data_IF_690560468200
#
_entry.id   IF_690560468200
#
_cell.length_a   1.000
_cell.length_b   1.000
_cell.length_c   1.000
_cell.angle_alpha   90.00
_cell.angle_beta   90.00
_cell.angle_gamma   90.00
#
_symmetry.space_group_name_H-M   'P 1'
#
loop_
_entity.id
_entity.type
_entity.pdbx_description
1 polymer ?
#
# COMPACT_ATOMS: atom_id res chain seq x y z
N UNK A 1 -23.44 4.25 -2.78
CA UNK A 1 -22.45 3.29 -2.18
C UNK A 1 -22.39 1.95 -3.38
N UNK A 2 -21.93 1.02 -3.50
CA UNK A 2 -22.07 0.04 -3.89
C UNK A 2 -22.68 -0.66 -3.23
N UNK A 3 -23.36 -2.09 -4.10
CA UNK A 3 -24.57 -2.72 -3.29
C UNK A 3 -23.49 -4.05 -2.31
N UNK A 4 -21.98 -4.21 -2.82
CA UNK A 4 -21.27 -5.11 -1.37
C UNK A 4 -21.11 -4.31 -0.25
N UNK A 5 -21.62 -2.99 -0.31
CA UNK A 5 -21.11 -2.33 1.54
C UNK A 5 -21.90 -2.40 1.80
N UNK A 6 -23.95 -2.76 1.70
CA UNK A 6 -24.78 -3.00 2.49
C UNK A 6 -24.53 -3.79 3.80
N UNK A 7 -24.64 -3.26 4.42
CA UNK A 7 -25.13 -4.02 5.92
C UNK A 7 -25.90 -3.59 7.26
N UNK A 8 -26.60 -4.51 7.75
CA UNK A 8 -27.38 -4.77 9.09
C UNK A 8 -27.24 -5.99 9.66
N UNK A 9 -27.02 -5.37 10.74
CA UNK A 9 -26.66 -6.30 12.09
C UNK A 9 -28.29 -6.94 13.13
N UNK A 10 -28.25 -7.63 13.46
CA UNK A 10 -29.62 -7.80 13.96
C UNK A 10 -28.78 -8.67 15.92
N UNK A 11 -28.91 -8.26 16.39
CA UNK A 11 -29.12 -9.09 17.94
C UNK A 11 -28.64 -8.41 19.00
N UNK A 12 -28.54 -8.93 20.01
CA UNK A 12 -28.47 -8.32 21.66
C UNK A 12 -27.20 -7.86 21.71
N UNK A 13 -26.42 -6.49 21.80
CA UNK A 13 -25.57 -6.46 22.16
C UNK A 13 -24.85 -4.84 23.08
N UNK A 14 -23.87 -5.17 23.85
CA UNK A 14 -23.01 -3.84 24.24
C UNK A 14 -22.20 -2.79 23.63
N UNK A 15 -22.53 -1.87 23.98
CA UNK A 15 -21.46 -0.85 22.96
C UNK A 15 -20.71 0.13 23.90
N UNK A 16 -20.10 1.04 23.76
CA UNK A 16 -18.76 2.15 24.07
C UNK A 16 -19.04 3.07 23.35
N UNK A 17 -18.93 4.38 23.31
CA UNK A 17 -19.12 5.29 22.70
C UNK A 17 -17.92 6.52 22.96
N UNK A 18 -17.24 7.27 22.22
CA UNK A 18 -16.10 8.23 22.36
C UNK A 18 -16.42 9.35 20.65
N UNK A 19 -16.52 10.42 21.34
CA UNK A 19 -17.02 11.34 20.61
C UNK A 19 -15.76 12.65 19.42
N UNK A 20 -15.24 12.11 18.76
CA UNK A 20 -14.54 12.83 18.04
C UNK A 20 -14.98 13.35 16.53
N UNK A 21 -16.23 12.75 16.21
CA UNK A 21 -16.63 13.46 15.27
C UNK A 21 -18.07 12.75 14.86
N UNK A 22 -19.37 12.60 15.75
CA UNK A 22 -20.38 12.17 15.90
C UNK A 22 -20.55 10.56 16.24
N UNK A 23 -20.73 10.09 17.35
CA UNK A 23 -20.98 9.24 17.90
C UNK A 23 -20.38 7.85 17.36
N UNK A 24 -19.36 7.25 17.46
CA UNK A 24 -18.81 6.39 17.75
C UNK A 24 -18.87 5.08 18.48
N UNK A 25 -19.52 3.94 17.95
CA UNK A 25 -19.70 2.78 19.00
C UNK A 25 -19.18 1.22 19.02
N UNK A 26 -18.43 0.92 19.79
CA UNK A 26 -17.30 -0.15 20.13
C UNK A 26 -17.92 -0.68 21.47
N UNK A 27 -17.44 -2.68 21.35
CA UNK A 27 -18.53 -3.21 22.25
C UNK A 27 -17.50 -3.54 23.26
N UNK A 28 -17.53 -3.37 24.20
CA UNK A 28 -17.18 -4.26 26.04
C UNK A 28 -15.81 -3.72 26.30
N UNK A 29 -15.13 -3.80 27.39
CA UNK A 29 -14.30 -2.95 27.97
C UNK A 29 -12.88 -3.69 26.91
N UNK A 30 -13.22 -5.02 26.51
CA UNK A 30 -12.29 -5.42 25.43
C UNK A 30 -12.05 -4.54 24.03
N UNK A 31 -13.48 -3.61 23.66
CA UNK A 31 -13.13 -2.81 22.49
C UNK A 31 -12.34 -1.57 22.59
N UNK A 32 -12.48 -1.12 24.21
CA UNK A 32 -11.67 0.45 24.18
C UNK A 32 -10.19 0.46 23.57
N UNK A 33 -9.62 -0.14 23.41
CA UNK A 33 -8.28 -0.07 22.71
C UNK A 33 -8.53 0.14 21.19
N UNK A 34 -9.73 -0.48 20.69
CA UNK A 34 -10.00 -0.71 19.04
C UNK A 34 -10.91 1.13 18.77
N UNK A 35 -11.77 1.64 19.56
CA UNK A 35 -12.33 2.69 20.09
C UNK A 35 -11.47 3.70 20.00
N UNK A 36 -10.04 3.61 20.80
CA UNK A 36 -9.05 4.44 21.17
C UNK A 36 -7.94 4.89 19.42
N UNK A 37 -7.94 3.74 19.04
CA UNK A 37 -7.28 3.33 17.75
C UNK A 37 -8.14 4.11 16.58
N UNK A 38 -9.31 3.94 16.52
CA UNK A 38 -10.49 4.43 15.29
C UNK A 38 -10.41 5.59 15.69
N UNK A 39 -10.83 6.47 16.60
CA UNK A 39 -10.58 7.95 17.12
C UNK A 39 -9.38 8.19 16.60
N UNK A 40 -8.26 8.07 16.87
CA UNK A 40 -7.47 8.63 16.33
C UNK A 40 -6.63 8.36 15.03
N UNK A 41 -7.28 7.18 14.13
CA UNK A 41 -7.24 7.68 13.00
C UNK A 41 -8.11 8.21 12.10
N UNK A 42 -9.34 8.41 12.68
CA UNK A 42 -10.80 9.23 11.83
C UNK A 42 -10.15 10.50 11.54
N UNK A 43 -9.18 11.45 12.61
CA UNK A 43 -9.12 12.90 12.19
C UNK A 43 -7.57 12.73 11.09
N UNK A 44 -6.91 12.00 11.48
CA UNK A 44 -5.80 11.61 11.05
C UNK A 44 -6.03 11.65 9.36
N UNK A 45 -7.12 10.67 8.55
CA UNK A 45 -7.13 10.57 7.65
C UNK A 45 -7.87 11.62 6.96
N UNK A 46 -9.24 12.04 7.55
CA UNK A 46 -9.62 13.30 6.85
C UNK A 46 -8.62 14.86 7.17
N UNK A 47 -7.01 15.04 7.52
CA UNK A 47 -6.90 16.03 7.49
C UNK A 47 -5.65 15.17 6.45
N UNK A 48 -5.21 14.29 6.01
CA UNK A 48 -4.39 13.95 5.11
C UNK A 48 -5.26 13.33 3.52
N UNK A 49 -6.09 13.27 3.66
CA UNK A 49 -6.67 13.80 2.12
C UNK A 49 -7.20 14.56 2.15
N UNK A 50 -7.98 15.67 3.28
CA UNK A 50 -8.14 16.72 3.34
C UNK A 50 -9.90 17.05 2.82
N UNK A 51 -10.36 15.27 2.89
CA UNK A 51 -11.99 15.63 3.07
C UNK A 51 -12.66 14.73 3.82
N UNK A 52 -13.59 15.59 4.59
CA UNK A 52 -14.55 14.79 5.78
C UNK A 52 -15.04 13.09 5.70
N UNK A 53 -15.17 13.11 6.80
CA UNK A 53 -15.98 11.72 6.98
C UNK A 53 -17.43 11.88 6.85
N UNK A 54 -18.15 11.19 5.60
CA UNK A 54 -19.20 11.93 5.13
C UNK A 54 -20.46 11.63 6.11
N UNK A 55 -20.28 10.42 6.71
CA UNK A 55 -21.41 9.91 7.24
C UNK A 55 -21.58 10.26 8.84
N UNK A 56 -22.95 10.57 9.60
CA UNK A 56 -22.86 11.09 11.24
C UNK A 56 -22.12 9.92 12.00
N UNK A 57 -22.16 8.77 12.03
CA UNK A 57 -21.25 7.79 13.07
C UNK A 57 -20.86 6.93 11.91
N UNK A 58 -19.66 6.10 13.02
CA UNK A 58 -18.94 4.94 12.50
C UNK A 58 -19.09 3.87 13.24
N UNK A 59 -19.60 2.65 13.22
CA UNK A 59 -20.12 1.36 13.80
C UNK A 59 -18.89 0.84 13.69
N UNK A 60 -18.16 -0.16 15.37
CA UNK A 60 -17.18 -1.37 14.80
C UNK A 60 -17.61 -2.38 15.40
N UNK A 61 -17.86 -3.12 14.59
CA UNK A 61 -18.55 -4.12 15.19
C UNK A 61 -18.01 -5.76 15.14
N UNK A 62 -17.49 -6.24 16.62
CA UNK A 62 -17.25 -7.95 16.89
C UNK A 62 -18.29 -8.60 16.19
N UNK A 63 -17.78 -9.90 15.43
CA UNK A 63 -18.73 -10.65 15.05
C UNK A 63 -17.96 -12.05 15.21
N UNK A 64 -18.61 -12.95 15.89
CA UNK A 64 -18.11 -14.27 16.25
C UNK A 64 -17.88 -14.83 15.31
N UNK A 65 -18.22 -15.41 14.51
CA UNK A 65 -18.02 -16.26 13.17
C UNK A 65 -17.94 -15.34 12.20
N UNK A 66 -16.68 -14.96 11.86
CA UNK A 66 -16.31 -14.02 10.31
C UNK A 66 -15.75 -14.41 9.38
N UNK A 67 -16.22 -15.15 8.27
CA UNK A 67 -14.94 -15.43 7.58
C UNK A 67 -13.75 -15.24 7.28
N UNK A 68 -13.80 -13.37 7.29
CA UNK A 68 -12.38 -12.77 6.68
C UNK A 68 -11.91 -11.97 8.22
N UNK A 69 -11.19 -11.13 8.17
CA UNK A 69 -10.36 -10.35 9.58
C UNK A 69 -11.36 -9.23 9.75
N UNK A 70 -11.92 -8.31 8.43
CA UNK A 70 -12.75 -7.38 8.50
C UNK A 70 -13.24 -6.87 7.85
N UNK A 71 -14.16 -6.02 7.31
CA UNK A 71 -14.89 -5.75 6.28
C UNK A 71 -15.67 -4.29 6.28
N UNK A 72 -15.44 -3.69 5.37
CA UNK A 72 -15.16 -2.12 5.75
C UNK A 72 -16.52 -1.35 5.46
N UNK A 73 -17.76 -1.97 5.48
CA UNK A 73 -19.39 -1.95 4.78
C UNK A 73 -19.18 -0.27 5.68
N UNK A 74 -19.96 0.91 4.92
CA UNK A 74 -20.06 2.06 5.11
C UNK A 74 -20.46 2.52 6.25
N UNK A 75 -20.01 2.99 7.40
CA UNK A 75 -21.14 3.25 8.71
C UNK A 75 -21.06 2.04 9.60
N UNK A 76 -21.04 0.92 8.78
CA UNK A 76 -20.99 -0.16 10.16
C UNK A 76 -19.83 -1.24 9.71
N UNK A 77 -18.44 -1.14 10.43
CA UNK A 77 -17.53 -1.84 10.07
C UNK A 77 -17.32 -3.00 10.68
N UNK A 78 -17.24 -4.25 10.00
CA UNK A 78 -17.72 -5.62 11.05
C UNK A 78 -15.78 -5.96 10.95
N UNK A 79 -15.63 -6.90 11.97
CA UNK A 79 -14.55 -7.30 12.31
C UNK A 79 -14.63 -8.70 13.13
N UNK A 80 -13.94 -9.14 12.82
CA UNK A 80 -13.86 -10.86 13.62
C UNK A 80 -13.24 -10.17 14.93
N UNK A 81 -13.64 -11.15 16.00
CA UNK A 81 -13.25 -10.97 17.38
C UNK A 81 -11.89 -10.84 18.17
N UNK A 82 -10.88 -11.77 17.12
CA UNK A 82 -9.25 -11.46 17.41
C UNK A 82 -8.67 -10.44 16.53
N UNK A 83 -9.36 -9.64 15.44
CA UNK A 83 -9.45 -8.01 15.32
C UNK A 83 -9.67 -7.27 15.55
N UNK A 84 -10.70 -6.96 16.26
CA UNK A 84 -11.02 -5.65 17.11
C UNK A 84 -10.82 -5.72 18.97
N UNK A 85 -11.02 -6.99 19.03
CA UNK A 85 -11.03 -6.79 20.84
C UNK A 85 -9.85 -7.38 21.48
N UNK A 86 -9.42 -6.57 22.70
CA UNK A 86 -8.04 -6.42 23.14
C UNK A 86 -8.46 -6.26 24.34
N UNK A 87 -8.21 -7.60 25.49
CA UNK A 87 -7.87 -7.61 26.68
C UNK A 87 -6.42 -6.88 26.95
N UNK A 88 -6.48 -5.86 28.16
CA UNK A 88 -5.06 -5.32 28.26
C UNK A 88 -4.31 -6.70 29.01
N UNK A 89 -4.66 -6.91 29.98
CA UNK A 89 -4.02 -8.06 30.85
C UNK A 89 -3.17 -9.61 29.85
N UNK A 90 -3.66 -9.77 29.09
CA UNK A 90 -3.63 -11.19 28.31
C UNK A 90 -2.83 -11.19 26.80
N UNK A 91 -3.35 -10.26 25.91
CA UNK A 91 -3.16 -9.37 25.28
C UNK A 91 -1.50 -8.74 24.41
N UNK A 92 -1.21 -9.82 23.25
CA UNK A 92 0.48 -9.77 23.75
C UNK A 92 0.86 -8.58 22.74
N UNK A 93 1.57 -7.29 23.15
CA UNK A 93 2.35 -6.20 22.30
C UNK A 93 2.14 -6.71 20.59
N UNK A 94 2.44 -7.93 19.95
CA UNK A 94 1.88 -8.02 18.65
C UNK A 94 0.30 -7.99 18.11
N UNK A 95 -0.19 -8.43 18.98
CA UNK A 95 -1.87 -8.81 18.48
C UNK A 95 -2.30 -7.13 18.49
N UNK A 96 -2.03 -6.73 19.88
CA UNK A 96 -2.23 -5.38 19.81
C UNK A 96 -1.66 -4.42 18.72
N UNK A 97 -0.97 -4.47 18.12
CA UNK A 97 -0.42 -4.18 17.08
C UNK A 97 -1.20 -4.50 15.79
N UNK A 98 -1.42 -5.73 15.47
CA UNK A 98 -2.16 -5.79 14.45
C UNK A 98 -3.73 -5.94 14.57
N UNK A 99 -4.27 -5.35 15.40
CA UNK A 99 -5.77 -4.84 16.14
C UNK A 99 -5.62 -3.34 15.36
N UNK A 100 -4.52 -2.74 16.07
CA UNK A 100 -4.40 -1.09 15.70
C UNK A 100 -4.53 -1.36 13.83
N UNK A 101 -3.50 -1.88 13.45
CA UNK A 101 -3.57 -1.97 12.16
C UNK A 101 -4.76 -2.46 11.31
N UNK A 102 -5.50 -3.67 11.42
CA UNK A 102 -6.55 -3.80 10.88
C UNK A 102 -8.22 -2.74 11.27
N UNK A 103 -8.03 -2.32 12.15
CA UNK A 103 -8.55 -1.18 12.73
C UNK A 103 -8.70 0.32 11.86
N UNK A 104 -7.24 0.95 11.44
CA UNK A 104 -6.69 1.64 10.57
C UNK A 104 -7.35 1.21 9.26
N UNK A 105 -6.78 0.02 8.63
CA UNK A 105 -6.99 -0.25 7.27
C UNK A 105 -8.69 -0.14 7.26
N UNK A 106 -9.58 -0.77 7.78
CA UNK A 106 -11.44 -0.45 7.79
C UNK A 106 -11.51 0.52 7.48
N UNK A 107 -11.10 1.93 8.53
CA UNK A 107 -11.20 3.10 9.04
C UNK A 107 -10.60 4.17 7.08
N UNK A 108 -9.91 3.32 6.57
CA UNK A 108 -9.39 4.15 5.85
C UNK A 108 -9.81 3.92 4.04
N UNK A 109 -10.72 2.36 4.03
CA UNK A 109 -11.94 2.04 3.15
C UNK A 109 -12.82 2.96 2.82
N UNK A 110 -13.07 3.87 4.24
CA UNK A 110 -14.48 4.75 3.96
C UNK A 110 -14.01 6.16 3.49
N UNK A 111 -13.08 6.65 2.43
CA UNK A 111 -12.63 6.68 1.50
C UNK A 111 -11.94 6.82 0.48
N UNK A 112 -11.63 5.32 0.48
CA UNK A 112 -11.13 4.72 -0.71
C UNK A 112 -11.51 3.17 -0.85
N UNK A 113 -12.15 3.07 -1.86
CA UNK A 113 -12.97 1.13 -1.73
C UNK A 113 -11.76 0.82 -3.12
N UNK A 114 -11.50 1.42 -4.33
CA UNK A 114 -10.40 1.00 -5.29
C UNK A 114 -8.55 0.91 -4.46
N UNK A 115 -8.21 1.41 -3.90
CA UNK A 115 -6.75 1.37 -3.44
C UNK A 115 -7.08 0.92 -1.68
N UNK A 116 -7.24 -0.53 -1.56
CA UNK A 116 -7.32 -1.51 -0.53
C UNK A 116 -5.82 -1.26 0.25
N UNK A 117 -4.89 -0.11 -0.06
CA UNK A 117 -3.55 -0.25 0.30
C UNK A 117 -3.15 0.86 0.68
N UNK A 118 -3.32 2.04 0.32
CA UNK A 118 -2.56 3.57 -0.01
C UNK A 118 -2.34 4.03 0.85
N UNK A 119 -3.57 4.28 2.07
CA UNK A 119 -3.11 5.08 3.15
C UNK A 119 -2.66 4.42 4.52
N UNK A 120 -2.68 3.33 4.97
CA UNK A 120 -2.13 2.51 5.79
C UNK A 120 -0.49 2.24 5.88
N UNK A 121 -0.23 1.61 4.74
CA UNK A 121 0.84 0.82 4.23
C UNK A 121 1.85 2.06 4.34
N UNK A 122 1.78 3.53 4.33
CA UNK A 122 2.62 4.48 4.34
C UNK A 122 2.87 4.71 5.88
N UNK A 123 1.71 4.62 6.84
CA UNK A 123 1.95 4.90 8.32
C UNK A 123 2.55 3.52 9.33
N UNK A 124 2.44 2.80 8.69
CA UNK A 124 2.74 1.54 8.92
C UNK A 124 4.75 0.98 9.17
N UNK A 125 5.29 1.30 10.64
CA UNK A 125 6.44 1.06 11.08
C UNK A 125 7.76 0.27 10.04
N UNK A 126 8.43 1.08 9.14
CA UNK A 126 9.09 0.83 8.13
C UNK A 126 9.96 -0.52 7.87
N UNK A 127 9.87 -1.41 9.08
CA UNK A 127 10.38 -2.65 9.37
C UNK A 127 9.56 -3.23 9.13
N UNK A 128 7.93 -2.94 9.36
CA UNK A 128 7.09 -4.51 9.06
C UNK A 128 6.46 -4.17 7.74
N UNK A 129 6.51 -3.04 7.13
CA UNK A 129 6.41 -2.92 5.88
C UNK A 129 7.34 -3.72 4.76
N UNK A 130 9.02 -3.84 5.35
CA UNK A 130 9.43 -4.26 4.53
C UNK A 130 9.63 -5.86 5.02
N UNK A 131 9.53 -6.06 5.81
CA UNK A 131 9.78 -7.51 6.33
C UNK A 131 8.31 -8.55 5.78
N UNK A 132 7.14 -7.60 6.24
CA UNK A 132 5.44 -8.36 6.14
C UNK A 132 5.27 -8.25 5.00
N UNK A 133 5.24 -6.90 4.33
CA UNK A 133 4.31 -6.54 2.89
C UNK A 133 5.87 -6.81 1.66
N UNK A 134 6.86 -6.54 1.88
CA UNK A 134 7.63 -6.23 0.33
C UNK A 134 7.97 -7.62 0.39
N UNK A 135 8.65 -8.03 1.01
CA UNK A 135 9.38 -9.54 1.31
C UNK A 135 8.32 -10.93 1.09
N UNK A 136 6.94 -10.57 1.21
CA UNK A 136 5.78 -11.45 1.24
C UNK A 136 5.40 -11.05 -0.08
N UNK A 137 5.51 -9.88 -0.51
CA UNK A 137 5.06 -9.81 -2.36
C UNK A 137 6.04 -10.28 -3.23
N UNK A 138 7.30 -10.17 -2.67
CA UNK A 138 8.60 -10.53 -3.76
C UNK A 138 8.76 -12.30 -3.54
N UNK A 139 8.13 -13.04 -2.11
CA UNK A 139 8.42 -14.05 -2.29
C UNK A 139 6.92 -14.91 -3.28
N UNK A 140 6.15 -13.93 -3.20
CA UNK A 140 4.81 -14.36 -4.04
C UNK A 140 4.89 -14.79 -5.43
N UNK A 141 5.56 -13.26 -6.02
CA UNK A 141 5.25 -12.52 -6.99
C UNK A 141 6.58 -13.15 -7.58
N UNK A 142 7.53 -13.57 -7.16
CA UNK A 142 8.61 -14.55 -7.63
C UNK A 142 8.47 -15.72 -8.29
N UNK A 143 7.29 -16.48 -8.57
CA UNK A 143 7.19 -17.73 -8.85
C UNK A 143 6.10 -17.49 -10.11
N UNK A 144 6.70 -18.67 -10.86
CA UNK A 144 6.03 -18.36 -12.07
C UNK A 144 4.57 -18.34 -12.29
N UNK A 145 3.26 -18.65 -11.19
CA UNK A 145 2.29 -18.99 -10.76
C UNK A 145 1.50 -17.40 -10.66
N UNK A 146 2.65 -16.48 -10.42
CA UNK A 146 1.88 -15.05 -9.78
C UNK A 146 1.27 -14.65 -10.99
N UNK A 147 0.29 -13.40 -11.12
CA UNK A 147 -0.16 -12.59 -11.96
C UNK A 147 -0.26 -11.06 -11.79
N UNK A 148 -0.11 -10.70 -12.88
CA UNK A 148 -0.04 -8.92 -12.80
C UNK A 148 -0.97 -8.50 -11.49
N UNK A 149 -0.79 -7.55 -11.37
CA UNK A 149 -1.82 -6.11 -10.12
C UNK A 149 -3.13 -6.02 -10.71
N UNK A 150 -3.09 -5.49 -12.08
CA UNK A 150 -4.65 -5.60 -13.20
C UNK A 150 -4.08 -6.98 -13.58
N UNK A 151 -5.42 -7.52 -13.59
CA UNK A 151 -6.26 -8.29 -13.90
C UNK A 151 -7.37 -8.43 -14.36
N UNK A 152 -7.60 -8.97 -15.75
CA UNK A 152 -9.27 -9.09 -15.88
C UNK A 152 -10.11 -10.38 -15.24
N UNK A 153 -11.09 -9.98 -14.48
CA UNK A 153 -11.64 -11.07 -13.65
C UNK A 153 -13.07 -11.57 -14.40
N UNK A 154 -13.21 -12.48 -14.89
CA UNK A 154 -14.39 -13.26 -15.47
C UNK A 154 -15.67 -13.61 -14.21
N UNK A 155 -15.92 -14.79 -14.68
CA UNK A 155 -17.17 -15.18 -13.22
C UNK A 155 -16.80 -14.88 -11.72
N UNK A 156 -17.69 -14.80 -10.98
CA UNK A 156 -16.97 -13.89 -9.57
C UNK A 156 -16.96 -15.23 -8.69
N UNK A 157 -16.25 -16.35 -8.64
CA UNK A 157 -15.53 -17.29 -8.13
C UNK A 157 -14.03 -16.54 -8.52
N UNK A 158 -13.62 -16.59 -9.46
CA UNK A 158 -12.80 -15.77 -10.01
C UNK A 158 -12.38 -14.39 -9.15
N UNK A 159 -12.91 -13.41 -8.84
CA UNK A 159 -13.56 -12.56 -8.00
C UNK A 159 -12.77 -12.68 -6.55
N UNK A 160 -12.65 -13.89 -5.81
CA UNK A 160 -11.90 -14.04 -4.56
C UNK A 160 -10.69 -14.23 -4.92
N UNK A 161 -10.01 -14.79 -5.83
CA UNK A 161 -8.70 -15.50 -6.04
C UNK A 161 -7.73 -13.90 -5.80
N UNK A 162 -8.40 -12.90 -6.44
CA UNK A 162 -7.70 -11.58 -6.97
C UNK A 162 -7.68 -11.27 -5.48
N UNK A 163 -8.06 -11.73 -4.72
CA UNK A 163 -7.81 -10.94 -2.93
C UNK A 163 -6.76 -11.62 -2.12
N UNK A 164 -5.64 -11.31 -2.83
CA UNK A 164 -4.34 -12.25 -2.34
C UNK A 164 -3.10 -11.46 -2.02
N UNK A 165 -1.86 -11.94 -2.01
CA UNK A 165 -0.63 -11.16 -1.35
C UNK A 165 -0.15 -10.46 -3.14
N UNK A 166 -0.58 -10.97 -4.03
CA UNK A 166 -0.19 -9.79 -5.41
C UNK A 166 -1.09 -8.31 -5.03
N UNK A 167 -2.64 -8.47 -4.74
CA UNK A 167 -3.35 -7.68 -4.84
C UNK A 167 -3.31 -6.31 -3.59
N UNK A 168 -2.73 -7.05 -2.45
CA UNK A 168 -2.53 -6.43 -1.29
C UNK A 168 -1.16 -5.85 -1.30
N UNK A 169 -0.71 -7.07 -1.19
CA UNK A 169 1.34 -6.40 -0.63
C UNK A 169 1.84 -5.89 -1.86
N UNK A 170 2.01 -6.69 -3.08
CA UNK A 170 3.08 -6.27 -4.43
C UNK A 170 2.19 -4.87 -4.40
N UNK A 171 0.72 -4.51 -4.93
CA UNK A 171 0.22 -2.95 -4.84
C UNK A 171 1.08 -2.39 -3.59
N UNK A 172 1.22 -2.45 -2.56
CA UNK A 172 1.51 -1.47 -1.41
C UNK A 172 2.96 -0.97 -1.78
N UNK A 173 3.96 -1.75 -2.31
CA UNK A 173 5.29 -2.02 -2.33
C UNK A 173 5.07 -0.75 -3.64
N UNK A 174 4.40 -1.26 -4.57
CA UNK A 174 4.43 -0.35 -5.86
C UNK A 174 4.02 1.09 -5.40
N UNK A 175 2.84 1.42 -4.55
CA UNK A 175 2.29 2.53 -3.87
C UNK A 175 3.03 3.15 -3.38
N UNK A 176 3.86 2.53 -2.56
CA UNK A 176 4.84 3.49 -1.49
C UNK A 176 6.32 3.63 -2.71
N UNK A 177 6.57 2.80 -3.28
CA UNK A 177 8.24 3.43 -4.53
C UNK A 177 7.47 4.65 -5.19
N UNK A 178 5.93 4.67 -5.62
CA UNK A 178 5.50 5.81 -6.21
C UNK A 178 5.36 6.93 -5.45
N UNK A 179 5.25 6.42 -3.90
CA UNK A 179 4.97 7.75 -2.96
C UNK A 179 6.45 8.15 -3.20
N UNK A 180 7.30 7.41 -2.59
CA UNK A 180 8.89 8.21 -2.35
C UNK A 180 9.06 8.62 -3.70
N UNK A 181 8.88 8.38 -5.13
CA UNK A 181 9.14 8.88 -6.48
C UNK A 181 8.87 10.26 -6.46
N UNK A 182 7.46 10.88 -6.02
CA UNK A 182 7.03 12.01 -5.91
C UNK A 182 7.01 12.36 -5.08
N UNK A 183 6.85 12.05 -4.03
CA UNK A 183 7.08 13.19 -2.45
C UNK A 183 6.06 12.94 -1.94
N UNK A 184 5.85 13.55 -0.40
CA UNK A 184 4.72 13.60 0.27
C UNK A 184 3.72 14.82 -0.26
N UNK A 185 3.81 15.65 0.03
CA UNK A 185 3.44 17.13 -0.53
C UNK A 185 2.81 16.55 -1.50
N UNK A 186 3.29 16.35 -2.47
CA UNK A 186 2.91 15.90 -4.58
C UNK A 186 1.34 14.74 -4.00
N UNK A 187 1.59 13.96 -3.61
CA UNK A 187 0.86 12.75 -3.16
C UNK A 187 -0.32 13.10 -2.20
N UNK A 188 -0.46 13.59 -1.00
CA UNK A 188 -1.57 14.36 -0.41
C UNK A 188 -2.38 15.17 -1.20
N UNK A 189 -0.97 15.76 -1.84
CA UNK A 189 -1.98 16.89 -2.64
C UNK A 189 -2.86 16.05 -3.61
N UNK A 190 -2.73 15.37 -4.38
CA UNK A 190 -3.16 14.31 -6.14
C UNK A 190 -4.33 13.71 -4.87
N UNK A 191 -4.02 12.95 -3.85
CA UNK A 191 -5.34 12.22 -3.18
C UNK A 191 -6.53 12.76 -2.89
N UNK A 192 -6.47 13.97 -2.44
CA UNK A 192 -7.09 15.18 -2.20
C UNK A 192 -7.81 15.58 -2.88
N UNK A 193 -7.45 16.11 -4.48
CA UNK A 193 -8.17 16.51 -5.74
C UNK A 193 -8.57 15.10 -6.30
N UNK A 194 -7.87 13.99 -6.30
CA UNK A 194 -8.58 12.66 -7.08
C UNK A 194 -9.98 12.03 -5.85
N UNK A 195 -9.78 12.39 -4.90
CA UNK A 195 -11.25 12.07 -4.21
C UNK A 195 -12.28 12.68 -4.18
N UNK A 196 -11.93 14.15 -4.47
CA UNK A 196 -12.74 14.90 -4.38
C UNK A 196 -13.41 15.13 -6.07
N UNK A 197 -12.91 15.02 -6.92
CA UNK A 197 -13.09 14.55 -8.28
C UNK A 197 -14.18 13.17 -8.25
N UNK A 198 -13.63 12.43 -7.66
CA UNK A 198 -14.46 10.99 -8.08
C UNK A 198 -15.03 10.19 -6.68
N UNK A 199 -15.75 11.51 -6.15
CA UNK A 199 -16.47 11.27 -4.88
C UNK A 199 -17.94 10.74 -5.37
N UNK A 200 -18.36 9.75 -4.88
CA UNK A 200 -19.63 8.91 -5.09
C UNK A 200 -19.61 8.60 -6.66
N UNK A 201 -18.34 8.70 -7.23
CA UNK A 201 -18.13 8.13 -8.83
C UNK A 201 -17.47 6.59 -8.70
N UNK A 202 -17.49 6.23 -9.80
CA UNK A 202 -16.35 5.06 -9.96
C UNK A 202 -14.96 5.28 -10.48
N UNK A 203 -13.92 4.81 -10.60
CA UNK A 203 -13.00 5.14 -11.53
C UNK A 203 -11.88 3.52 -11.94
N UNK A 204 -11.40 3.74 -12.75
CA UNK A 204 -10.08 2.65 -12.88
C UNK A 204 -9.03 3.42 -12.63
N UNK A 205 -8.13 1.96 -13.36
CA UNK A 205 -6.32 2.31 -12.67
C UNK A 205 -6.36 3.69 -13.68
N UNK A 206 -6.35 4.43 -14.54
CA UNK A 206 -5.97 5.10 -15.73
C UNK A 206 -6.23 6.54 -15.12
N UNK A 207 -7.50 6.90 -14.48
CA UNK A 207 -8.23 7.65 -13.61
C UNK A 207 -6.69 8.06 -12.43
N UNK A 208 -6.49 7.16 -11.76
CA UNK A 208 -5.13 8.23 -10.60
C UNK A 208 -4.04 8.15 -11.33
N UNK A 209 -3.60 7.72 -12.14
CA UNK A 209 -2.53 7.65 -13.00
C UNK A 209 -2.66 8.88 -13.69
N UNK A 210 -3.18 9.61 -14.39
CA UNK A 210 -3.46 10.95 -14.75
C UNK A 210 -3.98 11.77 -13.94
N UNK A 211 -4.15 11.63 -12.86
CA UNK A 211 -4.49 12.19 -11.98
C UNK A 211 -2.57 12.53 -11.36
N UNK A 212 -2.27 11.96 -10.79
CA UNK A 212 -0.68 11.88 -10.29
C UNK A 212 0.10 12.81 -11.57
N UNK A 213 -0.37 12.34 -12.83
CA UNK A 213 0.68 12.76 -13.59
C UNK A 213 0.79 14.92 -13.69
N UNK A 214 -0.80 14.51 -13.49
CA UNK A 214 -1.46 15.99 -13.72
C UNK A 214 -0.69 17.07 -12.79
N UNK A 215 -0.45 16.68 -11.47
CA UNK A 215 0.49 17.16 -10.61
C UNK A 215 1.71 17.18 -9.92
N UNK A 216 2.56 16.04 -10.46
CA UNK A 216 3.33 15.77 -10.15
C UNK A 216 4.17 16.04 -11.72
N UNK A 217 3.79 16.35 -12.95
CA UNK A 217 4.42 16.70 -13.97
C UNK A 217 5.64 15.77 -14.20
N UNK A 218 5.52 14.36 -14.11
CA UNK A 218 6.15 13.46 -13.83
C UNK A 218 5.07 12.10 -15.01
N UNK A 219 5.78 11.03 -15.52
CA UNK A 219 5.34 10.33 -16.54
C UNK A 219 4.62 8.74 -15.51
N UNK A 220 3.72 9.22 -14.89
CA UNK A 220 3.83 8.12 -13.71
C UNK A 220 2.36 7.20 -14.59
N UNK A 221 1.76 7.11 -15.59
CA UNK A 221 1.27 6.12 -16.19
C UNK A 221 1.98 5.50 -17.28
N UNK A 222 3.11 5.93 -17.75
CA UNK A 222 4.38 5.30 -18.36
C UNK A 222 4.96 4.34 -16.84
N UNK A 223 5.36 4.93 -16.21
CA UNK A 223 6.09 3.92 -15.29
C UNK A 223 5.18 3.05 -14.48
N UNK A 224 4.18 3.37 -13.99
CA UNK A 224 3.25 2.53 -13.19
C UNK A 224 2.93 1.50 -14.02
N UNK A 225 2.70 1.49 -15.59
CA UNK A 225 1.71 0.28 -16.34
C UNK A 225 2.84 -0.83 -16.56
N UNK A 226 4.34 -0.31 -16.23
CA UNK A 226 5.54 -1.62 -16.15
C UNK A 226 5.23 -2.38 -14.85
N UNK A 227 5.01 -1.71 -14.05
CA UNK A 227 4.55 -2.40 -12.23
C UNK A 227 3.19 -3.63 -12.20
N UNK A 228 2.24 -2.21 -12.81
CA UNK A 228 0.88 -3.12 -12.83
C UNK A 228 0.53 -4.49 -13.80
N UNK A 229 0.99 -3.74 -14.61
CA UNK A 229 0.59 -5.15 -16.04
C UNK A 229 1.14 -6.37 -16.41
N UNK A 230 1.90 -6.01 -15.30
CA UNK A 230 3.48 -7.12 -15.35
C UNK A 230 3.50 -8.20 -14.26
N UNK A 231 3.61 -9.59 -14.58
CA UNK A 231 3.91 -10.27 -13.09
C UNK A 231 5.40 -10.28 -12.98
N UNK A 232 5.54 -10.66 -12.05
CA UNK A 232 6.85 -10.95 -11.04
C UNK A 232 7.90 -9.34 -10.93
N UNK A 233 8.64 -9.46 -11.24
CA UNK A 233 9.85 -8.09 -10.45
C UNK A 233 10.94 -7.71 -11.04
N UNK A 234 11.89 -6.94 -11.22
CA UNK A 234 13.23 -6.97 -11.74
C UNK A 234 13.73 -7.29 -10.28
N UNK A 235 14.95 -7.56 -10.79
CA UNK A 235 16.37 -7.60 -9.96
C UNK A 235 16.93 -6.60 -10.90
N UNK A 236 18.33 -5.59 -10.10
CA UNK A 236 18.89 -4.87 -10.77
C UNK A 236 20.40 -5.29 -10.04
N UNK A 237 21.37 -5.90 -11.02
CA UNK A 237 22.64 -5.85 -10.84
C UNK A 237 23.33 -4.95 -11.04
N UNK A 238 23.91 -4.53 -10.37
CA UNK A 238 25.12 -3.30 -9.62
C UNK A 238 26.43 -3.53 -10.64
N UNK A 239 26.81 -3.18 -10.97
CA UNK A 239 28.78 -3.37 -11.61
C UNK A 239 29.40 -1.92 -10.76
N UNK A 240 30.40 -2.06 -9.88
CA UNK A 240 30.91 -0.59 -9.70
C UNK A 240 32.29 -0.98 -10.13
N UNK A 241 32.66 0.43 -10.42
CA UNK A 241 33.85 1.01 -11.34
C UNK A 241 34.09 1.98 -10.43
N UNK A 242 36.03 2.50 -9.86
CA UNK A 242 36.43 3.56 -9.75
C UNK A 242 37.30 4.20 -10.70
N UNK A 243 37.22 5.27 -11.03
CA UNK A 243 38.13 5.86 -11.41
C UNK A 243 38.28 7.35 -10.77
N UNK A 244 39.76 6.75 -10.27
CA UNK A 244 40.06 8.08 -9.74
C UNK A 244 39.32 8.38 -8.77
N UNK A 245 38.70 10.24 -8.48
CA UNK A 245 37.78 10.33 -7.28
C UNK A 245 35.74 10.30 -7.80
N UNK A 246 35.57 9.30 -8.56
CA UNK A 246 34.42 9.06 -9.01
C UNK A 246 34.14 7.49 -9.34
N UNK A 247 33.05 7.40 -8.58
CA UNK A 247 32.75 5.79 -8.97
C UNK A 247 31.41 5.50 -10.13
N UNK A 248 31.94 4.20 -10.95
CA UNK A 248 30.69 4.56 -11.88
C UNK A 248 29.75 3.16 -11.78
N UNK A 249 29.09 3.33 -11.68
CA UNK A 249 27.73 1.91 -11.58
C UNK A 249 27.31 2.12 -12.53
N UNK A 250 27.37 0.79 -13.13
CA UNK A 250 26.23 0.29 -14.64
C UNK A 250 25.17 -0.29 -13.91
N UNK A 251 24.57 0.22 -13.87
CA UNK A 251 22.97 -0.82 -13.43
C UNK A 251 22.15 -1.40 -14.60
N UNK A 252 22.17 -2.34 -14.13
CA UNK A 252 20.78 -3.53 -15.41
C UNK A 252 20.12 -3.81 -14.57
N UNK A 253 19.12 -4.38 -15.63
CA UNK A 253 17.61 -5.06 -15.18
C UNK A 253 17.79 -6.08 -16.07
N UNK A 254 17.20 -7.37 -14.81
CA UNK A 254 16.49 -8.31 -15.71
C UNK A 254 15.85 -8.81 -14.71
N UNK A 255 14.89 -9.29 -14.76
CA UNK A 255 13.45 -10.27 -14.74
C UNK A 255 14.12 -11.55 -13.55
N UNK A 256 13.30 -11.66 -12.09
CA UNK A 256 13.52 -12.36 -11.46
C UNK A 256 12.89 -13.52 -11.65
N UNK A 257 13.06 -14.89 -11.42
CA UNK A 257 12.25 -15.62 -11.30
C UNK A 257 12.86 -16.85 -10.65
N UNK A 258 12.03 -17.44 -9.37
CA UNK A 258 12.32 -18.18 -8.38
C UNK A 258 13.12 -19.53 -8.77
N UNK A 259 12.40 -20.08 -10.16
CA UNK A 259 13.11 -21.17 -10.57
C UNK A 259 14.31 -20.95 -11.53
N UNK A 260 14.94 -20.19 -11.59
CA UNK A 260 16.12 -19.61 -12.70
C UNK A 260 15.89 -19.54 -14.16
N UNK A 261 14.56 -19.91 -14.64
CA UNK A 261 14.43 -20.19 -16.00
C UNK A 261 13.84 -18.55 -16.48
N UNK A 262 14.69 -18.08 -17.29
CA UNK A 262 13.73 -17.15 -17.87
C UNK A 262 13.49 -17.83 -19.56
N UNK A 263 12.37 -17.39 -20.31
CA UNK A 263 12.37 -17.60 -21.35
C UNK A 263 13.20 -16.20 -22.53
N UNK A 264 12.70 -16.65 -23.38
CA UNK A 264 13.49 -14.98 -24.26
C UNK A 264 12.81 -14.20 -24.74
N UNK A 265 10.85 -14.35 -24.14
CA UNK A 265 10.16 -13.14 -23.99
C UNK A 265 10.46 -12.47 -22.27
N UNK A 266 10.55 -12.71 -21.55
CA UNK A 266 11.30 -12.73 -20.39
C UNK A 266 12.16 -12.12 -20.15
N UNK A 267 13.40 -12.04 -21.37
CA UNK A 267 14.73 -11.12 -21.20
C UNK A 267 13.86 -9.97 -21.74
N UNK A 268 13.31 -10.01 -22.53
CA UNK A 268 12.87 -8.54 -22.95
C UNK A 268 12.08 -7.74 -22.30
N UNK A 269 11.05 -8.20 -21.24
CA UNK A 269 10.44 -7.55 -20.13
C UNK A 269 11.46 -6.34 -19.52
N UNK A 270 10.85 -5.11 -19.55
CA UNK A 270 11.82 -3.80 -18.61
C UNK A 270 10.74 -3.40 -18.01
N UNK A 271 11.28 -2.73 -16.98
CA UNK A 271 10.47 -1.93 -15.85
C UNK A 271 10.85 -0.70 -16.21
N UNK A 272 10.12 0.44 -15.71
CA UNK A 272 10.78 1.89 -15.50
C UNK A 272 10.56 1.54 -13.81
N UNK A 273 12.10 1.56 -13.83
CA UNK A 273 12.47 1.45 -12.04
C UNK A 273 12.88 2.74 -11.18
N UNK A 274 12.37 3.78 -11.25
CA UNK A 274 12.80 5.07 -9.90
C UNK A 274 14.12 4.46 -9.03
N UNK A 275 15.11 4.79 -9.23
CA UNK A 275 16.86 4.44 -8.33
C UNK A 275 17.15 5.57 -7.67
N UNK A 276 16.83 5.44 -5.81
CA UNK A 276 17.91 6.59 -5.58
C UNK A 276 18.72 5.56 -4.97
N UNK A 277 20.01 6.35 -4.98
CA UNK A 277 21.37 5.76 -4.49
C UNK A 277 21.79 6.86 -3.42
N UNK A 278 22.51 5.99 -2.07
CA UNK A 278 23.10 7.30 -1.14
C UNK A 278 24.78 6.10 -1.01
N UNK A 279 25.46 7.40 -0.62
CA UNK A 279 26.84 6.95 -0.50
C UNK A 279 27.34 6.43 1.05
N UNK A 280 28.27 5.72 1.67
CA UNK A 280 28.47 5.50 3.03
C UNK A 280 28.97 6.71 3.32
N UNK A 281 29.36 8.06 3.13
CA UNK A 281 29.48 9.19 3.45
C UNK A 281 28.45 10.02 4.13
N UNK A 282 27.48 9.73 3.27
CA UNK A 282 25.83 10.36 4.24
C UNK A 282 25.09 9.34 3.43
N UNK A 283 24.51 8.01 4.39
CA UNK A 283 23.65 7.11 4.49
C UNK A 283 22.22 7.60 4.04
N UNK A 284 21.81 8.89 4.70
CA UNK A 284 20.48 9.12 5.20
C UNK A 284 20.34 10.51 4.11
N UNK A 285 21.12 11.00 2.85
CA UNK A 285 21.00 11.51 1.73
C UNK A 285 21.05 11.09 0.56
N UNK A 286 20.09 11.44 -0.17
CA UNK A 286 20.26 10.54 -1.88
C UNK A 286 21.18 11.32 -2.34
N UNK A 287 22.46 10.72 -2.89
CA UNK A 287 23.32 10.75 -3.59
C UNK A 287 23.13 11.39 -5.33
N UNK A 288 22.51 10.12 -5.76
CA UNK A 288 21.74 9.93 -7.05
C UNK A 288 20.58 9.96 -7.14
N UNK A 289 19.84 10.19 -8.30
CA UNK A 289 18.67 9.54 -8.43
C UNK A 289 18.46 9.04 -10.10
N UNK A 290 17.82 8.16 -10.36
CA UNK A 290 17.68 8.15 -11.66
C UNK A 290 16.69 7.07 -12.28
N UNK A 291 15.70 7.25 -13.20
CA UNK A 291 15.12 6.20 -13.61
C UNK A 291 15.70 5.59 -14.91
N UNK A 292 15.58 4.58 -14.73
CA UNK A 292 16.17 3.24 -15.25
C UNK A 292 15.05 2.79 -16.47
N UNK A 293 15.01 3.16 -17.63
CA UNK A 293 14.19 2.62 -18.78
C UNK A 293 14.54 2.07 -19.74
N UNK A 294 16.01 1.71 -19.60
CA UNK A 294 16.45 0.99 -20.68
C UNK A 294 17.69 -0.42 -19.56
N UNK A 295 17.61 -1.30 -20.94
CA UNK A 295 18.09 -2.45 -19.97
C UNK A 295 19.33 -2.80 -19.01
N UNK A 296 20.26 -1.53 -19.37
CA UNK A 296 21.24 -1.18 -18.59
C UNK A 296 21.41 0.85 -19.21
N UNK A 297 22.29 1.01 -17.72
CA UNK A 297 22.63 2.32 -17.44
C UNK A 297 23.55 3.11 -17.15
N UNK A 298 24.78 3.30 -16.94
CA UNK A 298 25.54 3.90 -16.87
C UNK A 298 25.31 5.19 -15.88
N UNK A 299 25.72 5.25 -14.20
CA UNK A 299 25.54 6.68 -13.68
C UNK A 299 26.74 6.72 -12.94
N UNK A 300 27.65 7.93 -13.22
CA UNK A 300 28.51 8.69 -12.86
C UNK A 300 28.45 9.20 -11.06
N UNK A 301 29.05 8.44 -10.17
CA UNK A 301 29.22 9.26 -8.88
C UNK A 301 30.30 9.79 -8.29
N UNK A 302 30.19 11.19 -8.20
CA UNK A 302 31.36 12.19 -8.19
C UNK A 302 31.73 12.26 -6.77
N UNK A 303 33.14 12.50 -6.86
CA UNK A 303 33.01 12.53 -5.42
C UNK A 303 32.95 11.11 -4.32
N UNK A 304 33.09 10.29 -4.73
CA UNK A 304 33.00 9.10 -4.39
C UNK A 304 33.91 8.28 -4.37
N UNK A 305 34.88 8.04 -3.26
CA UNK A 305 36.56 7.61 -3.23
C UNK A 305 35.94 6.01 -2.96
N UNK A 306 37.45 5.08 -3.18
CA UNK A 306 37.25 3.89 -3.23
C UNK A 306 36.68 3.06 -1.83
N UNK A 307 36.91 4.06 -0.99
CA UNK A 307 36.66 3.57 0.44
C UNK A 307 35.01 4.19 1.19
N UNK A 308 34.86 4.86 0.20
CA UNK A 308 33.09 5.21 0.95
C UNK A 308 31.98 5.07 -0.35
#
# INVERSE_FOLDING_TARGET
MSTYLVAFIVGEFDFLEDTICNDLKVRKEQGKFALDVAVKSLPFYEKFFSVSYPLPKMDLIAIADFASQAMENWGLVTFRETCLLCDEKNTVSQRKQWISLVVAHESAHQWFVLLNICALQICIPNLIFVTDVTSGALAFDGLHSSHPIEVSVGPPHEVTEIFDAISYNKGAAVIRMLYEYIGDECFSKVLSLYLKKHSYGNTVTEDLWAALEEVSKKPIGKIMSTWTMQKEFPVIPVNSLQEGNNRILTLSQEKFCSNGKLSEEDKKVLWIVPISISTQSDPSKEAFKVLLESKNTEVVLNGVSAND
#
